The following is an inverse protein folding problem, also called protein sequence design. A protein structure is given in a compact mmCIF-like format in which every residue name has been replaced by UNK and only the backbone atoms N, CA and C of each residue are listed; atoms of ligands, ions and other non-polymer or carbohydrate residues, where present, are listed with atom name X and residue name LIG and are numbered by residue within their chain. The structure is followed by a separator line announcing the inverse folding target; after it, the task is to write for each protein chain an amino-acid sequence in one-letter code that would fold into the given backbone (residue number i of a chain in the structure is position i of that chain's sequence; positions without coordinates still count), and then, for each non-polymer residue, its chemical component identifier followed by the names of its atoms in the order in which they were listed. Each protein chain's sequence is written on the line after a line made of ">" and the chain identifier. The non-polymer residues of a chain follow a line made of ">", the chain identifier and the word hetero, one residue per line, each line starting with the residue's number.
data_IF_625318170002
#
_entry.id   IF_625318170002
#
_cell.length_a   1.000
_cell.length_b   1.000
_cell.length_c   1.000
_cell.angle_alpha   90.00
_cell.angle_beta   90.00
_cell.angle_gamma   90.00
#
_symmetry.space_group_name_H-M   'P 1'
#
loop_
_entity.id
_entity.type
_entity.pdbx_description
1 polymer ?
#
# COMPACT_ATOMS: atom_id res chain seq x y z
N UNK A 1 -37.25 9.80 -33.99
CA UNK A 1 -35.80 9.57 -33.97
C UNK A 1 -35.43 10.41 -32.75
N UNK A 2 -36.39 10.70 -31.78
CA UNK A 2 -36.08 12.08 -30.77
C UNK A 2 -34.69 11.12 -29.76
N UNK A 3 -35.00 9.78 -29.24
CA UNK A 3 -34.37 9.21 -28.66
C UNK A 3 -33.24 9.05 -28.31
N UNK A 4 -32.43 9.14 -30.12
CA UNK A 4 -30.86 9.32 -30.09
C UNK A 4 -30.55 10.61 -29.41
N UNK A 5 -31.18 12.11 -29.60
CA UNK A 5 -30.78 13.47 -29.70
C UNK A 5 -30.65 13.65 -28.11
N UNK A 6 -31.90 13.04 -27.54
CA UNK A 6 -31.76 13.32 -25.87
C UNK A 6 -30.67 12.27 -24.96
N UNK A 7 -29.95 11.56 -25.78
CA UNK A 7 -28.77 10.98 -25.22
C UNK A 7 -27.60 10.92 -25.54
N UNK A 8 -27.64 12.42 -26.72
CA UNK A 8 -26.45 12.98 -27.32
C UNK A 8 -26.16 13.84 -26.24
N UNK A 9 -27.24 14.85 -26.41
CA UNK A 9 -27.36 16.14 -25.44
C UNK A 9 -27.18 15.87 -24.08
N UNK A 10 -27.39 14.78 -23.42
CA UNK A 10 -27.86 14.72 -21.98
C UNK A 10 -25.95 14.12 -21.55
N UNK A 11 -25.06 13.23 -22.57
CA UNK A 11 -23.99 12.80 -22.63
C UNK A 11 -23.02 14.40 -22.33
N UNK A 12 -23.18 15.26 -23.70
CA UNK A 12 -22.82 16.14 -24.16
C UNK A 12 -22.60 17.29 -22.87
N UNK A 13 -23.56 17.60 -22.11
CA UNK A 13 -23.89 18.45 -20.77
C UNK A 13 -23.24 17.88 -19.62
N UNK A 14 -23.59 16.37 -19.24
CA UNK A 14 -22.04 15.82 -18.26
C UNK A 14 -21.02 15.75 -18.45
N UNK A 15 -20.83 15.32 -19.42
CA UNK A 15 -18.76 15.51 -20.53
C UNK A 15 -18.77 17.59 -19.62
N UNK A 16 -18.96 18.31 -20.30
CA UNK A 16 -19.49 19.24 -20.08
C UNK A 16 -18.94 20.10 -18.39
N UNK A 17 -20.07 19.47 -18.18
CA UNK A 17 -19.79 19.57 -16.36
C UNK A 17 -18.60 19.15 -15.12
N UNK A 18 -18.51 17.79 -15.86
CA UNK A 18 -17.19 17.00 -15.11
C UNK A 18 -16.09 18.19 -15.91
N UNK A 19 -15.77 18.70 -17.22
CA UNK A 19 -14.66 19.36 -18.21
C UNK A 19 -14.20 20.07 -16.80
N UNK A 20 -15.32 21.10 -16.59
CA UNK A 20 -15.65 22.88 -16.08
C UNK A 20 -14.80 22.28 -14.87
N UNK A 21 -15.76 21.31 -14.01
CA UNK A 21 -15.03 20.63 -12.36
C UNK A 21 -13.84 20.39 -12.22
N UNK A 22 -13.11 19.53 -13.79
CA UNK A 22 -11.80 18.82 -13.45
C UNK A 22 -10.98 20.16 -13.78
N UNK A 23 -10.80 20.88 -14.72
CA UNK A 23 -10.24 22.21 -15.05
C UNK A 23 -10.04 23.48 -13.74
N UNK A 24 -11.07 23.13 -13.11
CA UNK A 24 -11.41 24.38 -11.71
C UNK A 24 -10.28 23.32 -10.55
N UNK A 25 -10.19 21.99 -10.51
CA UNK A 25 -10.11 21.20 -9.45
C UNK A 25 -7.85 21.19 -10.03
N UNK A 26 -7.58 21.16 -11.04
CA UNK A 26 -6.34 20.90 -11.89
C UNK A 26 -5.56 22.80 -11.79
N UNK A 27 -6.66 23.57 -11.57
CA UNK A 27 -6.62 24.76 -11.41
C UNK A 27 -5.67 25.63 -9.88
N UNK A 28 -6.62 24.81 -9.02
CA UNK A 28 -6.50 25.18 -7.45
C UNK A 28 -5.02 24.34 -7.09
N UNK A 29 -4.76 23.17 -7.61
CA UNK A 29 -3.70 22.40 -7.49
C UNK A 29 -2.40 23.05 -7.98
N UNK A 30 -2.54 23.32 -9.54
CA UNK A 30 -1.38 23.79 -9.79
C UNK A 30 -1.45 25.47 -8.82
N UNK A 31 -2.25 26.04 -8.75
CA UNK A 31 -1.86 27.32 -7.62
C UNK A 31 -1.39 26.85 -6.04
N UNK A 32 -1.36 25.61 -6.05
CA UNK A 32 -0.73 25.08 -4.77
C UNK A 32 0.18 24.43 -4.69
N UNK A 33 0.99 23.80 -5.74
CA UNK A 33 1.77 23.00 -5.76
C UNK A 33 2.92 23.68 -6.44
N UNK A 34 3.78 23.97 -5.89
CA UNK A 34 5.51 24.61 -6.07
C UNK A 34 5.94 22.78 -6.78
N UNK A 35 6.37 22.57 -8.13
CA UNK A 35 6.95 21.66 -8.45
C UNK A 35 6.39 19.93 -8.95
N UNK A 36 4.99 20.54 -8.78
CA UNK A 36 4.25 18.94 -9.67
C UNK A 36 3.52 18.68 -10.49
N UNK A 37 3.47 20.13 -11.40
CA UNK A 37 2.59 20.26 -12.58
C UNK A 37 2.31 19.28 -13.60
N UNK A 38 3.23 18.34 -14.04
CA UNK A 38 3.42 17.12 -14.79
C UNK A 38 2.05 16.02 -14.15
N UNK A 39 2.66 15.59 -12.68
CA UNK A 39 1.67 14.06 -11.97
C UNK A 39 0.48 14.96 -11.89
N UNK A 40 0.05 16.17 -11.06
CA UNK A 40 -0.86 16.94 -10.56
C UNK A 40 -2.27 17.00 -11.91
N UNK A 41 -1.75 17.28 -13.28
CA UNK A 41 -2.28 17.25 -14.92
C UNK A 41 -2.63 15.97 -15.39
N UNK A 42 -1.64 14.50 -14.57
CA UNK A 42 -1.75 13.70 -15.47
C UNK A 42 -3.02 12.84 -14.31
N UNK A 43 -3.20 13.25 -12.82
CA UNK A 43 -4.02 12.60 -12.37
C UNK A 43 -5.49 13.65 -12.70
N UNK A 44 -5.30 14.31 -12.53
CA UNK A 44 -6.46 14.97 -13.06
C UNK A 44 -7.27 14.45 -13.94
N UNK A 45 -6.56 14.61 -15.36
CA UNK A 45 -6.79 14.01 -16.30
C UNK A 45 -7.44 12.64 -15.82
N UNK A 46 -7.04 11.49 -15.73
CA UNK A 46 -7.39 10.30 -15.00
C UNK A 46 -8.89 10.40 -14.42
N UNK A 47 -8.85 11.24 -13.03
CA UNK A 47 -9.84 11.51 -12.43
C UNK A 47 -11.18 11.80 -13.30
N UNK A 48 -11.11 12.80 -14.30
CA UNK A 48 -11.72 13.51 -15.21
C UNK A 48 -12.40 12.51 -15.87
N UNK A 49 -11.89 11.84 -16.39
CA UNK A 49 -12.25 10.56 -17.71
C UNK A 49 -12.98 9.25 -16.44
N UNK A 50 -12.43 9.15 -15.29
CA UNK A 50 -13.61 8.13 -14.50
C UNK A 50 -14.33 8.81 -13.88
N UNK A 51 -14.76 10.15 -13.65
CA UNK A 51 -15.86 10.51 -13.27
C UNK A 51 -16.55 10.80 -14.05
N UNK A 52 -16.56 11.00 -15.06
CA UNK A 52 -17.14 11.64 -16.90
C UNK A 52 -17.80 9.93 -17.47
N UNK A 53 -16.74 8.97 -17.15
CA UNK A 53 -17.32 7.50 -17.44
C UNK A 53 -18.67 6.79 -16.35
N UNK A 54 -18.09 7.61 -15.13
CA UNK A 54 -18.87 6.90 -14.04
C UNK A 54 -20.14 7.45 -13.76
N UNK A 55 -20.18 9.18 -14.01
CA UNK A 55 -21.57 10.22 -14.50
C UNK A 55 -22.46 9.29 -15.56
N UNK A 56 -21.48 9.69 -17.06
CA UNK A 56 -22.07 8.80 -18.35
C UNK A 56 -22.90 7.63 -17.98
N UNK A 57 -22.40 6.90 -16.93
CA UNK A 57 -22.92 5.45 -16.95
C UNK A 57 -23.95 5.10 -15.90
N UNK A 58 -24.06 6.24 -14.69
CA UNK A 58 -24.98 6.04 -14.14
C UNK A 58 -26.66 7.07 -14.23
N UNK A 59 -25.94 8.10 -15.04
CA UNK A 59 -27.16 9.34 -15.34
C UNK A 59 -27.36 9.24 -16.82
N UNK A 60 -26.72 8.28 -17.98
CA UNK A 60 -27.25 8.47 -19.42
C UNK A 60 -27.67 6.99 -19.29
N UNK A 61 -27.24 6.05 -18.94
CA UNK A 61 -27.89 4.84 -18.93
C UNK A 61 -28.95 4.08 -18.38
N UNK A 62 -30.10 4.04 -18.80
CA UNK A 62 -31.45 3.96 -18.09
C UNK A 62 -31.18 3.29 -16.96
N UNK A 63 -31.53 3.53 -15.66
CA UNK A 63 -31.84 2.50 -14.29
C UNK A 63 -33.06 1.27 -14.95
N UNK A 64 -32.59 0.41 -14.63
CA UNK A 64 -33.73 -0.73 -15.46
C UNK A 64 -34.67 -1.12 -14.15
N UNK A 65 -34.76 -0.23 -12.86
CA UNK A 65 -35.79 -0.15 -12.09
C UNK A 65 -36.66 0.57 -11.75
N UNK A 66 -36.96 1.50 -12.59
CA UNK A 66 -37.58 2.91 -12.47
C UNK A 66 -39.04 2.71 -13.01
N UNK A 67 -38.94 2.06 -14.50
CA UNK A 67 -40.12 1.95 -15.44
C UNK A 67 -41.37 0.85 -14.90
N UNK A 68 -40.95 -0.01 -13.91
CA UNK A 68 -41.60 -0.76 -13.30
C UNK A 68 -42.73 -0.16 -13.16
N UNK A 69 -42.55 0.80 -11.57
CA UNK A 69 -43.41 1.84 -11.55
C UNK A 69 -43.90 2.70 -11.63
N UNK A 70 -43.59 3.42 -13.12
CA UNK A 70 -44.29 3.72 -14.08
C UNK A 70 -45.84 3.42 -14.83
N UNK A 71 -45.03 1.86 -15.29
CA UNK A 71 -46.43 1.31 -16.16
C UNK A 71 -47.44 0.79 -15.48
N UNK A 72 -47.09 0.39 -14.09
CA UNK A 72 -48.41 0.21 -13.05
C UNK A 72 -48.93 1.26 -12.84
N UNK A 73 -49.08 2.63 -12.96
CA UNK A 73 -49.59 3.88 -12.92
C UNK A 73 -50.34 4.54 -13.87
N UNK A 74 -50.38 3.96 -15.38
CA UNK A 74 -51.20 3.99 -16.53
C UNK A 74 -51.90 3.12 -17.40
N UNK A 75 -52.65 2.45 -16.66
CA UNK A 75 -53.71 1.52 -16.89
C UNK A 75 -55.31 1.97 -16.80
N UNK A 76 -55.49 2.63 -17.50
CA UNK A 76 -57.37 3.21 -17.34
C UNK A 76 -58.24 2.43 -17.03
N UNK A 77 -59.51 2.83 -16.08
CA UNK A 77 -59.97 1.90 -14.98
C UNK A 77 -60.99 1.12 -16.07
N UNK A 78 -61.38 -0.27 -15.52
CA UNK A 78 -62.82 -0.47 -16.13
C UNK A 78 -63.83 -0.96 -14.74
N UNK A 79 -64.69 -0.46 -14.90
CA UNK A 79 -66.02 -0.25 -14.71
C UNK A 79 -66.35 -1.40 -13.10
N UNK A 80 -65.95 -1.25 -12.05
CA UNK A 80 -67.35 -2.04 -10.97
C UNK A 80 -67.30 -1.55 -10.01
N UNK A 81 -68.34 -1.87 -9.62
CA UNK A 81 -69.69 -1.35 -8.21
C UNK A 81 -70.49 -1.81 -7.62
N UNK A 82 -70.62 -2.57 -6.64
CA UNK A 82 -69.61 -3.28 -5.83
C UNK A 82 -71.09 -4.50 -4.96
N UNK A 83 -70.73 -5.55 -4.81
CA UNK A 83 -70.85 -6.58 -3.88
C UNK A 83 -70.15 -7.22 -2.87
N UNK A 84 -70.58 -7.56 -1.52
CA UNK A 84 -69.98 -7.45 -0.60
C UNK A 84 -70.17 -8.89 0.62
N UNK A 85 -69.92 -9.20 1.59
CA UNK A 85 -68.12 -8.32 2.35
C UNK A 85 -67.73 -9.77 3.30
N UNK A 86 -66.70 -9.01 3.73
CA UNK A 86 -66.44 -9.31 4.82
C UNK A 86 -65.39 -10.83 5.35
N UNK A 87 -64.92 -10.86 6.63
CA UNK A 87 -64.35 -11.50 7.62
C UNK A 87 -63.38 -12.53 6.96
N UNK A 88 -62.09 -12.86 7.81
CA UNK A 88 -61.80 -11.91 9.39
C UNK A 88 -60.48 -12.90 9.82
N UNK A 89 -59.66 -12.07 10.49
CA UNK A 89 -59.05 -12.18 11.93
C UNK A 89 -57.73 -12.65 11.36
N UNK A 90 -56.66 -13.07 12.12
CA UNK A 90 -55.98 -11.95 13.05
C UNK A 90 -54.20 -12.02 13.09
N UNK A 91 -53.59 -11.03 13.62
CA UNK A 91 -52.65 -10.16 14.36
C UNK A 91 -51.97 -11.64 15.24
N UNK A 92 -50.73 -12.04 15.25
CA UNK A 92 -49.51 -11.14 15.75
C UNK A 92 -49.75 -11.24 17.43
N UNK A 93 -48.49 -12.07 18.07
CA UNK A 93 -47.43 -11.23 18.83
C UNK A 93 -47.08 -11.86 19.86
N UNK A 94 -45.78 -11.92 19.32
CA UNK A 94 -44.29 -11.33 20.36
C UNK A 94 -44.20 -12.88 21.83
N UNK A 95 -42.76 -12.73 22.09
CA UNK A 95 -42.31 -12.95 23.37
C UNK A 95 -42.54 -14.06 24.29
N UNK A 96 -41.50 -14.55 25.35
CA UNK A 96 -40.34 -13.93 25.30
C UNK A 96 -39.31 -15.23 26.52
N UNK A 97 -38.25 -14.96 26.35
CA UNK A 97 -37.11 -15.23 27.87
C UNK A 97 -37.32 -17.11 27.51
N UNK A 98 -36.12 -18.14 28.36
CA UNK A 98 -35.04 -17.59 29.07
C UNK A 98 -34.43 -19.23 29.32
N UNK A 99 -33.52 -18.91 29.84
CA UNK A 99 -31.74 -17.97 29.97
C UNK A 99 -30.52 -19.23 30.84
N UNK A 100 -29.33 -19.01 30.72
CA UNK A 100 -28.54 -19.62 31.26
C UNK A 100 -28.28 -20.53 31.41
N UNK A 101 -26.42 -20.91 31.79
CA UNK A 101 -26.06 -20.61 32.72
C UNK A 101 -23.83 -20.68 32.85
N UNK A 102 -23.43 -19.58 32.66
CA UNK A 102 -22.22 -20.26 33.85
C UNK A 102 -20.70 -21.09 33.18
N UNK A 103 -19.53 -20.98 33.66
CA UNK A 103 -18.85 -20.19 34.27
C UNK A 103 -17.67 -20.35 34.15
N UNK A 104 -16.79 -19.64 34.41
CA UNK A 104 -15.54 -19.17 35.12
C UNK A 104 -15.01 -19.99 35.72
N UNK A 105 -13.80 -19.60 36.47
CA UNK A 105 -12.64 -18.98 36.15
C UNK A 105 -11.49 -19.23 36.47
N UNK A 106 -10.11 -18.76 36.45
CA UNK A 106 -9.73 -17.46 37.20
C UNK A 106 -8.19 -17.45 36.96
N UNK A 107 -7.53 -16.13 37.63
CA UNK A 107 -7.21 -15.09 38.34
C UNK A 107 -6.38 -14.15 37.81
N UNK A 108 -6.22 -12.64 37.79
CA UNK A 108 -5.23 -12.30 37.54
C UNK A 108 -4.70 -11.83 39.60
N UNK A 109 -3.26 -11.43 39.64
CA UNK A 109 -3.13 -10.57 40.73
C UNK A 109 -1.68 -9.99 40.54
N UNK A 110 -1.28 -8.50 41.00
CA UNK A 110 -0.35 -7.99 40.72
C UNK A 110 0.32 -7.55 41.79
N UNK A 111 1.72 -6.27 41.51
CA UNK A 111 2.67 -5.70 42.87
C UNK A 111 3.83 -5.67 42.82
N UNK A 112 4.34 -4.75 42.28
CA UNK A 112 5.76 -4.04 42.96
C UNK A 112 7.04 -4.97 42.60
N UNK A 113 7.94 -3.35 42.03
CA UNK A 113 9.58 -3.42 42.31
C UNK A 113 9.53 -2.65 43.52
N UNK A 114 10.91 -2.82 44.19
CA UNK A 114 12.43 -1.97 43.73
C UNK A 114 13.60 -2.19 43.57
N UNK A 115 14.66 -1.76 43.23
CA UNK A 115 15.96 -1.91 43.19
C UNK A 115 16.87 -1.44 44.60
N UNK A 116 18.30 -1.34 44.87
CA UNK A 116 19.18 -2.09 44.31
C UNK A 116 20.66 -2.52 44.25
N UNK A 117 21.24 -3.41 43.30
CA UNK A 117 22.83 -3.75 43.83
C UNK A 117 23.32 -4.51 45.18
N UNK A 118 24.59 -4.59 44.85
CA UNK A 118 25.57 -4.81 44.07
C UNK A 118 27.10 -5.85 43.85
N UNK A 119 27.34 -5.94 42.58
CA UNK A 119 28.81 -5.97 42.23
C UNK A 119 29.79 -7.79 42.89
N UNK A 120 29.93 -8.12 42.02
CA UNK A 120 31.50 -9.05 41.41
C UNK A 120 31.88 -9.40 39.88
N UNK A 121 33.30 -9.09 39.82
CA UNK A 121 33.86 -8.60 38.55
C UNK A 121 34.26 -9.49 37.82
N UNK A 122 34.88 -9.24 36.51
CA UNK A 122 35.21 -10.05 35.42
C UNK A 122 36.78 -10.89 35.69
N UNK A 123 36.88 -11.65 34.47
CA UNK A 123 38.24 -11.48 33.86
C UNK A 123 38.63 -10.92 32.11
N UNK A 124 39.21 -10.32 31.95
CA UNK A 124 39.43 -9.62 30.59
C UNK A 124 40.28 -11.24 29.92
N UNK A 125 40.10 -10.87 28.28
CA UNK A 125 41.67 -10.69 27.92
C UNK A 125 41.86 -9.63 26.64
N UNK A 126 43.05 -9.42 26.75
CA UNK A 126 43.98 -8.87 25.21
C UNK A 126 42.89 -7.71 24.78
N UNK A 127 44.00 -6.85 23.97
CA UNK A 127 43.36 -5.43 23.43
C UNK A 127 43.88 -5.90 21.48
N UNK A 128 42.70 -5.19 20.93
CA UNK A 128 42.77 -5.71 19.74
C UNK A 128 43.40 -4.26 18.94
N UNK A 129 43.49 -4.71 17.87
CA UNK A 129 44.81 -3.57 17.19
C UNK A 129 44.21 -1.98 17.13
N UNK A 130 44.95 -0.62 17.51
CA UNK A 130 44.69 0.58 17.03
C UNK A 130 43.87 0.97 15.99
N UNK A 131 43.08 1.58 15.95
CA UNK A 131 42.86 2.81 14.84
C UNK A 131 43.71 4.10 14.10
N UNK A 132 43.75 4.20 13.03
CA UNK A 132 44.18 4.57 12.46
C UNK A 132 43.42 5.10 10.83
N UNK A 133 43.31 6.45 10.04
CA UNK A 133 43.14 7.28 10.88
C UNK A 133 42.15 7.98 10.05
N UNK A 134 40.98 8.96 11.01
CA UNK A 134 40.26 9.27 11.02
C UNK A 134 40.12 10.49 9.99
N UNK A 135 39.97 10.98 8.56
CA UNK A 135 39.15 12.22 8.15
C UNK A 135 38.77 11.70 6.84
N UNK A 136 37.67 12.89 6.28
CA UNK A 136 36.72 14.22 7.01
C UNK A 136 35.33 14.02 6.88
N UNK A 137 34.92 14.65 7.88
CA UNK A 137 33.58 14.77 8.04
C UNK A 137 33.03 15.65 6.30
N UNK A 138 31.81 15.21 6.20
CA UNK A 138 31.09 15.58 5.01
C UNK A 138 29.68 15.52 5.46
N UNK A 139 29.17 16.50 5.26
CA UNK A 139 28.00 17.04 5.15
C UNK A 139 26.18 15.96 5.95
N UNK A 140 25.90 16.69 6.80
CA UNK A 140 24.32 16.60 7.28
C UNK A 140 23.49 16.45 6.03
N UNK A 141 22.77 15.54 6.02
CA UNK A 141 21.72 15.49 5.10
C UNK A 141 21.49 14.81 3.83
N UNK A 142 22.62 13.66 3.65
CA UNK A 142 22.20 12.94 2.51
C UNK A 142 23.49 11.68 3.31
N UNK A 143 22.97 10.29 2.99
CA UNK A 143 24.12 9.15 3.82
C UNK A 143 25.19 9.45 3.14
N UNK A 144 26.45 8.55 3.24
CA UNK A 144 27.62 7.88 2.96
C UNK A 144 27.31 7.47 1.91
N UNK A 145 27.81 7.58 0.39
CA UNK A 145 27.65 6.63 -0.62
C UNK A 145 28.40 5.46 -0.47
N UNK A 146 28.38 4.35 -0.12
CA UNK A 146 28.62 2.83 -0.47
C UNK A 146 30.02 2.09 -1.78
N UNK A 147 30.53 1.93 -1.16
CA UNK A 147 32.00 1.17 -2.26
C UNK A 147 31.23 0.27 -3.08
N UNK A 148 30.62 0.74 -4.57
CA UNK A 148 29.95 0.91 -5.60
C UNK A 148 31.10 -0.30 -6.28
N UNK A 149 31.04 -1.82 -6.97
CA UNK A 149 31.69 -1.81 -8.53
C UNK A 149 31.22 -1.94 -10.00
N UNK A 150 32.22 -1.56 -10.55
CA UNK A 150 31.75 -1.23 -11.97
C UNK A 150 31.07 -2.30 -12.41
N UNK A 151 31.90 -3.23 -12.51
CA UNK A 151 31.22 -4.82 -12.54
C UNK A 151 30.81 -5.76 -11.50
N UNK A 152 30.42 -6.81 -11.83
CA UNK A 152 30.50 -8.36 -10.78
C UNK A 152 32.07 -8.53 -10.42
N UNK A 153 32.31 -9.30 -9.71
CA UNK A 153 33.27 -10.19 -9.59
C UNK A 153 33.69 -11.43 -10.49
N UNK A 154 34.76 -11.60 -10.46
CA UNK A 154 35.46 -13.35 -11.03
C UNK A 154 33.71 -14.34 -10.38
N UNK A 155 33.41 -14.85 -11.09
CA UNK A 155 32.23 -15.46 -10.25
C UNK A 155 30.92 -15.19 -10.44
N UNK A 156 30.79 -14.11 -11.21
CA UNK A 156 29.37 -13.44 -11.64
C UNK A 156 28.79 -12.25 -10.44
N UNK A 157 27.64 -12.19 -10.53
CA UNK A 157 27.06 -11.16 -9.35
C UNK A 157 26.36 -12.27 -8.58
N UNK A 158 25.74 -12.13 -7.16
CA UNK A 158 24.70 -12.87 -6.36
C UNK A 158 23.67 -12.53 -6.62
N UNK A 159 22.28 -13.66 -6.84
CA UNK A 159 20.99 -13.67 -6.80
C UNK A 159 20.32 -12.71 -5.50
N UNK A 160 20.69 -11.19 -5.40
CA UNK A 160 20.16 -10.16 -4.86
C UNK A 160 18.44 -10.60 -4.30
N UNK A 161 17.62 -11.30 -5.18
CA UNK A 161 16.81 -11.32 -4.58
C UNK A 161 16.24 -12.66 -3.63
N UNK A 162 17.39 -13.09 -3.48
CA UNK A 162 17.29 -13.84 -2.15
C UNK A 162 17.12 -13.60 -0.42
N UNK A 163 17.13 -12.05 -0.53
CA UNK A 163 17.27 -10.83 0.01
C UNK A 163 15.31 -10.67 0.16
N UNK A 164 14.68 -10.55 1.48
CA UNK A 164 13.62 -10.32 1.51
C UNK A 164 13.14 -8.65 1.12
N UNK A 165 12.91 -9.01 0.13
CA UNK A 165 12.13 -7.27 -0.20
C UNK A 165 13.09 -6.88 -1.32
N UNK A 166 13.85 -7.35 -1.77
CA UNK A 166 14.29 -7.76 -3.45
C UNK A 166 13.65 -7.59 -4.38
N UNK A 167 12.78 -7.44 -5.02
CA UNK A 167 12.10 -8.06 -6.35
C UNK A 167 13.15 -7.87 -7.43
N UNK A 168 12.97 -8.80 -8.86
CA UNK A 168 14.02 -8.73 -10.10
C UNK A 168 14.35 -7.38 -10.65
N UNK A 169 13.32 -6.39 -10.42
CA UNK A 169 13.49 -4.91 -10.68
C UNK A 169 14.11 -4.50 -9.91
N UNK A 170 13.81 -4.70 -8.70
CA UNK A 170 14.95 -3.95 -7.75
C UNK A 170 16.74 -4.25 -7.64
N UNK A 171 16.41 -5.78 -7.70
CA UNK A 171 17.95 -6.25 -8.29
C UNK A 171 18.68 -5.81 -9.11
N UNK A 172 17.56 -5.35 -10.53
CA UNK A 172 18.28 -4.60 -11.98
C UNK A 172 19.42 -2.71 -11.10
N UNK A 173 18.25 -2.90 -10.40
CA UNK A 173 18.67 -1.33 -9.91
C UNK A 173 19.71 -0.91 -8.70
N UNK A 174 20.04 -2.23 -8.02
CA UNK A 174 21.19 -2.23 -7.07
C UNK A 174 22.18 -2.55 -8.43
N UNK A 175 22.27 -3.41 -9.02
CA UNK A 175 23.55 -3.98 -10.28
C UNK A 175 23.70 -2.72 -10.56
N UNK A 176 23.04 -1.39 -11.08
CA UNK A 176 23.50 -0.45 -12.36
C UNK A 176 23.91 0.20 -11.13
N UNK A 177 23.77 0.45 -9.77
CA UNK A 177 24.51 1.58 -8.81
C UNK A 177 26.04 0.85 -8.28
N UNK A 178 25.70 -0.60 -8.90
CA UNK A 178 27.59 -1.15 -8.56
C UNK A 178 27.24 -1.99 -7.41
N UNK A 179 26.13 -2.73 -7.19
CA UNK A 179 26.00 -3.63 -5.58
C UNK A 179 25.39 -4.90 -6.59
N UNK A 180 26.30 -5.91 -6.33
CA UNK A 180 26.53 -7.09 -7.09
C UNK A 180 26.04 -8.22 -6.37
N UNK A 181 26.72 -8.34 -4.86
CA UNK A 181 26.78 -9.00 -4.04
C UNK A 181 26.59 -8.90 -2.56
N UNK A 182 26.08 -10.19 -2.23
CA UNK A 182 25.68 -9.98 -0.41
C UNK A 182 27.12 -9.12 0.41
N UNK A 183 28.20 -9.55 0.34
CA UNK A 183 29.10 -9.16 1.54
C UNK A 183 29.30 -7.46 1.01
N UNK A 184 28.91 -6.73 -0.54
CA UNK A 184 29.03 -5.51 -0.24
C UNK A 184 27.68 -5.10 0.89
N UNK A 185 26.79 -5.85 0.74
CA UNK A 185 25.22 -5.16 1.33
C UNK A 185 25.35 -5.92 2.75
N UNK A 186 26.19 -6.56 3.19
CA UNK A 186 26.48 -6.93 5.10
C UNK A 186 27.53 -6.14 5.11
N UNK A 187 28.40 -5.70 4.77
CA UNK A 187 29.03 -4.71 5.08
C UNK A 187 28.59 -2.82 5.13
N UNK A 188 27.18 -2.67 4.57
CA UNK A 188 27.06 -1.35 4.64
C UNK A 188 26.91 -0.97 6.38
N UNK A 189 27.08 0.43 6.55
CA UNK A 189 26.87 1.25 7.69
C UNK A 189 25.23 2.16 7.70
N UNK A 190 25.10 2.36 8.96
CA UNK A 190 23.66 3.05 9.21
C UNK A 190 23.66 3.99 8.20
N UNK A 191 24.26 5.03 7.69
CA UNK A 191 24.73 6.06 6.70
C UNK A 191 24.76 5.57 5.55
N UNK A 192 25.52 4.43 5.17
CA UNK A 192 25.57 3.87 3.83
C UNK A 192 24.08 3.51 3.40
N UNK A 193 23.14 2.87 4.54
CA UNK A 193 21.73 2.43 4.30
C UNK A 193 20.76 3.42 4.07
N UNK A 194 21.36 4.65 4.70
CA UNK A 194 20.59 5.66 4.55
C UNK A 194 21.13 6.26 3.48
N UNK A 195 21.74 6.18 2.55
CA UNK A 195 22.08 7.08 1.07
C UNK A 195 21.22 6.10 0.06
N UNK A 196 21.48 4.37 0.41
CA UNK A 196 21.11 3.51 -0.75
C UNK A 196 19.49 3.75 -0.63
N UNK A 197 18.83 3.83 0.64
CA UNK A 197 17.75 3.95 0.50
C UNK A 197 16.64 5.44 0.17
N UNK A 198 17.82 6.13 -0.45
CA UNK A 198 17.11 7.54 -1.19
C UNK A 198 17.60 7.36 -2.34
N UNK A 199 19.11 6.69 -2.64
CA UNK A 199 19.50 6.45 -4.06
C UNK A 199 18.57 5.76 -4.87
N UNK A 200 17.59 4.71 -4.26
CA UNK A 200 16.64 3.42 -4.93
C UNK A 200 15.81 4.57 -5.47
N UNK A 201 15.48 4.42 -6.66
CA UNK A 201 14.59 5.17 -7.75
C UNK A 201 13.37 4.34 -7.75
N UNK A 202 12.49 4.64 -7.37
CA UNK A 202 10.99 4.31 -6.85
C UNK A 202 10.48 3.09 -5.36
N UNK A 203 12.10 3.09 -5.23
CA UNK A 203 12.15 1.88 -3.71
C UNK A 203 12.62 2.36 -2.72
N UNK A 204 12.00 3.63 -2.18
CA UNK A 204 13.00 4.49 -1.38
C UNK A 204 12.54 3.60 0.19
N UNK A 205 13.49 3.55 1.54
CA UNK A 205 13.51 3.09 2.42
C UNK A 205 13.31 1.49 2.37
N UNK A 206 13.45 1.21 1.59
CA UNK A 206 13.45 -0.63 1.69
C UNK A 206 14.69 -1.76 2.23
N UNK A 207 15.86 -0.87 2.14
CA UNK A 207 16.70 -1.63 2.71
C UNK A 207 16.62 -1.74 4.49
N UNK A 208 16.59 -0.03 5.06
CA UNK A 208 15.74 -0.09 6.04
C UNK A 208 14.93 -1.22 7.09
N UNK A 209 13.59 -0.80 6.30
CA UNK A 209 12.57 -1.84 6.68
C UNK A 209 12.42 -2.82 6.27
N UNK A 210 12.93 -3.86 5.47
CA UNK A 210 13.21 -4.79 5.39
C UNK A 210 14.44 -5.62 5.51
N UNK A 211 15.40 -4.88 6.47
CA UNK A 211 16.67 -5.46 7.17
C UNK A 211 18.05 -6.10 6.45
N UNK A 212 17.77 -5.16 5.13
CA UNK A 212 18.76 -6.00 3.95
C UNK A 212 20.09 -6.22 4.60
N UNK A 213 21.04 -5.75 5.42
CA UNK A 213 21.94 -6.47 5.68
C UNK A 213 22.17 -7.48 7.06
N UNK A 214 21.12 -6.84 7.50
CA UNK A 214 21.02 -8.53 8.40
C UNK A 214 20.96 -9.94 7.83
N UNK A 215 19.95 -9.71 7.04
CA UNK A 215 19.66 -10.59 5.88
C UNK A 215 21.47 -11.00 4.52
N UNK A 216 21.90 -10.32 4.27
CA UNK A 216 22.81 -9.91 3.71
C UNK A 216 24.51 -10.87 4.26
N UNK A 217 24.74 -10.69 5.49
CA UNK A 217 25.21 -11.25 6.75
C UNK A 217 25.06 -12.97 6.66
N UNK A 218 24.03 -13.08 6.67
CA UNK A 218 23.62 -14.84 6.93
C UNK A 218 23.91 -15.18 5.66
N UNK A 219 23.51 -14.89 3.79
CA UNK A 219 23.47 -15.23 2.88
C UNK A 219 25.76 -14.52 2.37
N UNK A 220 26.03 -14.21 2.78
CA UNK A 220 27.40 -13.95 2.32
C UNK A 220 28.38 -15.11 3.23
N UNK A 221 27.75 -15.37 4.67
CA UNK A 221 28.21 -16.53 4.88
C UNK A 221 27.87 -17.81 4.89
N UNK A 222 27.31 -17.58 3.37
CA UNK A 222 26.87 -19.10 3.11
C UNK A 222 25.43 -19.43 4.13
N UNK A 223 25.00 -19.16 5.11
CA UNK A 223 23.98 -19.52 5.23
C UNK A 223 22.45 -19.08 4.64
N UNK A 224 21.32 -19.52 5.04
CA UNK A 224 20.08 -19.24 4.32
C UNK A 224 18.79 -18.82 5.02
N UNK A 225 17.86 -18.20 4.68
CA UNK A 225 16.72 -17.65 5.28
C UNK A 225 15.64 -18.53 4.81
N UNK A 226 14.41 -18.67 5.29
CA UNK A 226 13.20 -19.43 4.73
C UNK A 226 12.68 -18.62 3.98
N UNK A 227 13.48 -17.14 3.49
CA UNK A 227 12.65 -16.76 2.34
C UNK A 227 13.85 -16.79 0.96
N UNK A 228 15.02 -17.36 1.41
CA UNK A 228 15.82 -17.39 0.22
C UNK A 228 15.48 -19.00 0.10
N UNK A 229 15.61 -19.89 0.71
CA UNK A 229 15.15 -20.91 0.42
C UNK A 229 13.53 -21.73 -0.57
N UNK A 230 13.34 -20.72 -0.58
CA UNK A 230 11.53 -20.44 -1.43
C UNK A 230 12.04 -19.71 -3.05
N UNK A 231 12.99 -18.97 -2.80
CA UNK A 231 13.32 -18.30 -3.79
C UNK A 231 14.16 -19.21 -4.76
N UNK A 232 14.82 -20.12 -4.18
CA UNK A 232 15.73 -20.92 -4.99
C UNK A 232 14.98 -22.63 -4.78
N UNK A 233 13.56 -22.52 -4.73
CA UNK A 233 12.72 -23.44 -5.26
C UNK A 233 11.66 -22.85 -6.29
N UNK A 234 12.11 -21.24 -6.46
CA UNK A 234 10.89 -20.40 -7.09
C UNK A 234 9.46 -20.44 -6.91
N UNK A 235 9.27 -20.63 -5.65
CA UNK A 235 8.08 -20.23 -5.19
C UNK A 235 7.69 -18.91 -4.77
N UNK A 236 8.24 -17.68 -5.47
CA UNK A 236 8.38 -16.21 -4.88
C UNK A 236 8.39 -15.32 -6.24
N UNK A 237 9.10 -15.64 -7.51
CA UNK A 237 9.06 -14.92 -8.80
C UNK A 237 8.47 -15.53 -9.42
#
# INVERSE_FOLDING_TARGET
>A
MEKSSSKLTCAITCWGIAALFGVVVAAVLISMSGWMFLQGAFMGAVGFVVLGVLLSLTLCRDLPHLSEVRAVSSAPAPTAAPDAPSAARTSATAAAAAAMDTATADATDDVAAPAPAPKKAAPAPTPAPKPAPAKPAAAEGEGTKPAALAAARAGGADDLKRIKGVGPKLEQTCNSLGFYHFDQIAAWTADEVAWVDQNLVGFKGRVSRDDWVAQAKLLASGGETEFSKKVDKGDVY
#
